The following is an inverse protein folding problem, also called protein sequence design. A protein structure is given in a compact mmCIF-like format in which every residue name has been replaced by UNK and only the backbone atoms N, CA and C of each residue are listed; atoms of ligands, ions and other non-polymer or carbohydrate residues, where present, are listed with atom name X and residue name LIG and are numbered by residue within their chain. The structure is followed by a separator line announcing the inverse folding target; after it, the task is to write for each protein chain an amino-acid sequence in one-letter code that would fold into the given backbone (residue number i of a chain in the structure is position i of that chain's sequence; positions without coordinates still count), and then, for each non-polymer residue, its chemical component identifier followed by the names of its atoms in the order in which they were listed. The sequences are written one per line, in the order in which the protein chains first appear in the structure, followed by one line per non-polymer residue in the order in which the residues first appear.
data_IF_490079773795
#
_entry.id   IF_490079773795
#
_cell.length_a   1.000
_cell.length_b   1.000
_cell.length_c   1.000
_cell.angle_alpha   90.00
_cell.angle_beta   90.00
_cell.angle_gamma   90.00
#
_symmetry.space_group_name_H-M   'P 1'
#
loop_
_entity.id
_entity.type
_entity.pdbx_description
1 polymer ?
#
# COMPACT_ATOMS: atom_id res chain seq x y z
N UNK A 1 -17.95 -39.72 -76.23
CA UNK A 1 -18.00 -38.47 -74.79
C UNK A 1 -17.95 -37.77 -75.34
N UNK A 2 -18.65 -36.30 -74.97
CA UNK A 2 -19.35 -35.57 -75.59
C UNK A 2 -18.67 -34.54 -75.65
N UNK A 3 -18.45 -33.64 -76.88
CA UNK A 3 -18.97 -32.57 -77.78
C UNK A 3 -18.05 -31.40 -76.54
N UNK A 4 -17.12 -30.54 -77.98
CA UNK A 4 -16.68 -29.46 -78.11
C UNK A 4 -18.10 -28.76 -78.49
N UNK A 5 -18.37 -27.26 -79.01
CA UNK A 5 -17.44 -25.88 -78.88
C UNK A 5 -17.43 -24.74 -78.14
N UNK A 6 -17.08 -23.87 -78.57
CA UNK A 6 -16.55 -22.71 -79.05
C UNK A 6 -17.50 -21.28 -78.69
N UNK A 7 -17.17 -20.24 -78.18
CA UNK A 7 -17.31 -18.97 -79.11
C UNK A 7 -16.55 -17.87 -78.43
N UNK A 8 -15.88 -17.07 -79.41
CA UNK A 8 -15.15 -15.62 -79.44
C UNK A 8 -16.00 -14.79 -79.09
N UNK A 9 -15.45 -13.60 -78.58
CA UNK A 9 -15.72 -12.00 -78.53
C UNK A 9 -14.83 -11.30 -78.07
N UNK A 10 -14.17 -10.66 -78.99
CA UNK A 10 -13.14 -9.21 -78.75
C UNK A 10 -14.35 -7.84 -78.21
N UNK A 11 -13.38 -7.03 -77.51
CA UNK A 11 -12.90 -5.35 -77.62
C UNK A 11 -14.01 -4.92 -77.35
N UNK A 12 -14.10 -3.44 -76.76
CA UNK A 12 -14.25 -2.34 -76.65
C UNK A 12 -15.54 -1.69 -75.91
N UNK A 13 -15.28 -0.78 -74.50
CA UNK A 13 -15.85 0.53 -74.60
C UNK A 13 -17.21 0.50 -74.34
N UNK A 14 -17.42 0.90 -72.92
CA UNK A 14 -18.76 2.26 -72.89
C UNK A 14 -17.80 3.10 -71.16
N UNK A 15 -17.62 4.19 -71.19
CA UNK A 15 -17.35 5.60 -70.18
C UNK A 15 -18.58 5.20 -69.70
N UNK A 16 -19.01 5.53 -68.44
CA UNK A 16 -19.59 5.97 -67.63
C UNK A 16 -19.01 6.91 -66.61
N UNK A 17 -19.11 8.41 -66.67
CA UNK A 17 -18.77 9.54 -66.14
C UNK A 17 -20.19 9.46 -64.67
N UNK A 18 -19.64 9.73 -63.58
CA UNK A 18 -20.51 10.32 -62.05
C UNK A 18 -20.28 10.14 -61.12
N UNK A 19 -18.77 10.98 -60.56
CA UNK A 19 -19.61 12.31 -59.42
C UNK A 19 -19.08 11.88 -58.44
N UNK A 20 -18.61 12.78 -57.63
CA UNK A 20 -17.96 13.02 -56.69
C UNK A 20 -18.39 12.93 -55.34
N UNK A 21 -17.39 11.79 -54.79
CA UNK A 21 -17.87 11.75 -53.72
C UNK A 21 -16.45 12.20 -52.33
N UNK A 22 -16.54 13.30 -51.65
CA UNK A 22 -15.39 14.06 -51.41
C UNK A 22 -14.97 12.76 -49.45
N UNK A 23 -13.89 12.20 -49.85
CA UNK A 23 -13.77 11.28 -48.53
C UNK A 23 -13.58 12.34 -47.87
N UNK A 24 -14.60 12.55 -46.67
CA UNK A 24 -14.28 13.35 -45.31
C UNK A 24 -13.79 12.19 -44.46
N UNK A 25 -11.98 12.63 -44.31
CA UNK A 25 -11.58 12.30 -43.63
C UNK A 25 -12.05 12.33 -41.91
N UNK A 26 -12.93 11.65 -42.29
CA UNK A 26 -13.30 11.89 -40.15
C UNK A 26 -12.23 11.04 -39.53
N UNK A 27 -11.49 12.05 -38.99
CA UNK A 27 -10.57 11.75 -37.78
C UNK A 27 -11.27 11.10 -36.24
N UNK A 28 -11.26 9.73 -35.88
CA UNK A 28 -11.35 9.27 -34.56
C UNK A 28 -9.88 8.95 -34.35
N UNK A 29 -9.33 9.90 -34.04
CA UNK A 29 -8.19 9.40 -33.25
C UNK A 29 -8.90 9.64 -32.11
N UNK A 30 -9.28 8.76 -30.98
CA UNK A 30 -9.83 8.05 -29.70
C UNK A 30 -8.88 7.21 -29.44
N UNK A 31 -7.65 7.88 -29.21
CA UNK A 31 -6.46 6.73 -28.21
C UNK A 31 -7.74 6.63 -26.64
N UNK A 32 -9.00 5.86 -26.58
CA UNK A 32 -9.08 5.24 -25.74
C UNK A 32 -7.71 4.50 -25.26
N UNK A 33 -7.38 5.08 -23.95
CA UNK A 33 -6.63 4.95 -23.08
C UNK A 33 -6.96 3.60 -22.98
N UNK A 34 -6.77 2.16 -23.12
CA UNK A 34 -7.52 1.13 -22.74
C UNK A 34 -7.71 0.78 -20.95
N UNK A 35 -8.86 0.63 -20.58
CA UNK A 35 -9.22 0.07 -19.37
C UNK A 35 -9.09 -1.05 -19.62
N UNK A 36 -8.19 -1.71 -18.88
CA UNK A 36 -7.81 -3.24 -18.49
C UNK A 36 -9.03 -3.99 -18.53
N UNK A 37 -8.95 -4.64 -19.43
CA UNK A 37 -9.95 -5.75 -19.27
C UNK A 37 -10.16 -6.89 -18.44
N UNK A 38 -9.10 -6.97 -17.35
CA UNK A 38 -8.81 -7.32 -16.18
C UNK A 38 -8.34 -6.83 -15.38
N UNK A 39 -8.87 -7.54 -13.79
CA UNK A 39 -8.84 -7.00 -12.58
C UNK A 39 -7.67 -6.07 -12.40
N UNK A 40 -7.69 -5.14 -11.52
CA UNK A 40 -6.79 -4.20 -11.17
C UNK A 40 -6.45 -5.18 -9.57
N UNK A 41 -4.81 -5.68 -9.66
CA UNK A 41 -4.73 -6.57 -8.49
C UNK A 41 -3.56 -5.28 -7.65
N UNK A 42 -4.72 -5.32 -6.41
CA UNK A 42 -4.23 -4.29 -5.12
C UNK A 42 -3.93 -5.35 -4.12
N UNK A 43 -1.91 -5.11 -4.32
CA UNK A 43 -1.25 -5.73 -2.80
C UNK A 43 -1.81 -5.15 -1.48
N UNK A 44 -1.83 -6.00 -0.43
CA UNK A 44 -1.71 -5.49 1.00
C UNK A 44 -0.96 -6.50 1.32
N UNK A 45 -0.03 -6.07 2.79
CA UNK A 45 0.05 -6.38 3.80
C UNK A 45 -0.75 -6.89 4.63
N UNK A 46 -0.75 -7.83 6.05
CA UNK A 46 -1.77 -8.17 6.77
C UNK A 46 -1.92 -7.27 8.06
N UNK A 47 -1.41 -6.04 7.96
CA UNK A 47 -1.13 -4.93 8.90
C UNK A 47 -2.93 -4.32 8.93
N UNK A 48 -3.62 -3.58 9.73
CA UNK A 48 -4.83 -3.57 9.51
C UNK A 48 -5.10 -1.80 9.40
N UNK A 49 -4.22 -1.09 9.21
CA UNK A 49 -4.10 0.02 8.11
C UNK A 49 -3.63 -0.17 6.66
N UNK A 50 -2.74 -1.42 6.36
CA UNK A 50 -2.93 -2.21 5.33
C UNK A 50 -4.51 -2.38 4.37
N UNK A 51 -5.34 -2.76 5.50
CA UNK A 51 -6.55 -3.50 5.42
C UNK A 51 -7.40 -2.11 5.13
N UNK A 52 -7.39 -1.52 5.60
CA UNK A 52 -8.08 0.15 6.34
C UNK A 52 -8.26 0.58 4.55
N UNK A 53 -6.88 0.91 4.19
CA UNK A 53 -6.39 1.79 2.78
C UNK A 53 -7.23 0.64 1.71
N UNK A 54 -6.82 -0.19 1.82
CA UNK A 54 -6.84 -1.31 0.76
C UNK A 54 -8.25 -1.18 0.34
N UNK A 55 -8.96 -1.78 1.30
CA UNK A 55 -10.15 -2.10 1.19
C UNK A 55 -11.17 -0.83 1.24
N UNK A 56 -10.75 0.15 1.15
CA UNK A 56 -11.79 1.70 0.76
C UNK A 56 -11.23 1.89 -0.30
N UNK A 57 -10.07 1.73 -0.91
CA UNK A 57 -9.60 2.34 -2.15
C UNK A 57 -10.11 0.81 -3.06
N UNK A 58 -10.00 0.05 -2.93
CA UNK A 58 -11.12 -1.08 -3.69
C UNK A 58 -12.52 -0.99 -4.09
N UNK A 59 -13.39 -0.44 -2.74
CA UNK A 59 -14.44 -0.34 -2.88
C UNK A 59 -14.87 1.36 -4.17
N UNK A 60 -14.01 2.44 -3.29
CA UNK A 60 -14.29 3.60 -3.97
C UNK A 60 -14.04 3.04 -6.00
N UNK A 61 -12.75 2.65 -5.92
CA UNK A 61 -12.24 2.39 -7.54
C UNK A 61 -13.80 1.05 -8.14
N UNK A 62 -13.97 0.48 -7.32
CA UNK A 62 -15.31 -0.44 -8.18
C UNK A 62 -16.47 0.27 -7.98
N UNK A 63 -16.65 1.03 -7.38
CA UNK A 63 -17.94 2.03 -7.32
C UNK A 63 -18.04 2.91 -8.40
N UNK A 64 -16.77 3.77 -8.78
CA UNK A 64 -16.80 4.77 -9.24
C UNK A 64 -15.96 4.70 -10.68
N UNK A 65 -15.27 4.00 -11.04
CA UNK A 65 -14.80 3.93 -12.00
C UNK A 65 -14.87 2.74 -12.73
N UNK A 66 -15.69 1.77 -12.50
CA UNK A 66 -16.04 0.35 -13.20
C UNK A 66 -14.80 -0.49 -13.64
N UNK A 67 -13.72 -0.22 -12.77
CA UNK A 67 -12.50 -1.50 -12.49
C UNK A 67 -13.42 -2.68 -11.64
N UNK A 68 -12.49 -3.95 -12.01
CA UNK A 68 -12.71 -4.73 -10.96
C UNK A 68 -11.71 -4.70 -9.93
N UNK A 69 -11.51 -4.74 -8.68
CA UNK A 69 -10.58 -4.97 -7.87
C UNK A 69 -9.77 -6.29 -7.13
N UNK A 70 -8.61 -7.33 -7.63
CA UNK A 70 -8.49 -8.20 -6.91
C UNK A 70 -7.51 -7.78 -5.60
N UNK A 71 -7.98 -7.92 -4.47
CA UNK A 71 -7.18 -7.62 -3.69
C UNK A 71 -6.16 -9.02 -2.97
N UNK A 72 -4.68 -8.98 -3.21
CA UNK A 72 -3.53 -9.93 -2.78
C UNK A 72 -2.92 -9.99 -1.79
N UNK A 73 -2.74 -10.49 -0.73
CA UNK A 73 -2.38 -10.43 0.69
C UNK A 73 -0.88 -11.21 0.30
N UNK A 74 0.27 -10.43 0.97
CA UNK A 74 1.57 -10.98 0.40
C UNK A 74 2.38 -9.89 1.31
N UNK A 75 3.72 -10.65 1.29
CA UNK A 75 4.78 -10.25 2.43
C UNK A 75 5.31 -9.00 1.80
N UNK A 76 6.16 -7.73 2.12
CA UNK A 76 6.23 -6.33 1.10
C UNK A 76 7.33 -6.96 0.26
N UNK A 77 8.20 -8.06 0.67
CA UNK A 77 9.09 -8.47 -0.18
C UNK A 77 8.60 -9.23 -1.41
N UNK A 78 7.98 -9.49 -1.56
CA UNK A 78 7.17 -10.32 -2.46
C UNK A 78 6.07 -9.15 -3.35
N UNK A 79 5.15 -8.22 -2.59
CA UNK A 79 4.76 -7.21 -3.24
C UNK A 79 5.58 -6.53 -4.25
N UNK A 80 6.76 -6.33 -4.00
CA UNK A 80 7.45 -5.40 -5.03
C UNK A 80 8.03 -6.39 -5.66
N UNK A 81 8.14 -7.48 -5.35
CA UNK A 81 8.92 -8.38 -6.79
C UNK A 81 7.45 -8.65 -7.65
N UNK A 82 6.99 -8.29 -7.18
CA UNK A 82 4.86 -9.03 -7.88
C UNK A 82 5.09 -7.47 -8.96
N UNK A 83 5.33 -6.45 -8.06
CA UNK A 83 5.05 -5.16 -9.13
C UNK A 83 6.39 -4.77 -9.85
N UNK A 84 7.41 -5.23 -9.73
CA UNK A 84 8.00 -5.34 -11.16
C UNK A 84 7.55 -6.90 -11.99
N UNK A 85 7.24 -7.90 -11.40
CA UNK A 85 7.27 -8.96 -12.35
C UNK A 85 5.51 -8.52 -13.54
N UNK A 86 5.07 -7.66 -13.05
CA UNK A 86 3.49 -7.27 -13.57
C UNK A 86 2.32 -7.69 -13.01
N UNK A 87 2.73 -9.08 -11.72
CA UNK A 87 2.00 -9.87 -10.99
C UNK A 87 1.01 -8.61 -10.18
N UNK A 88 0.94 -7.64 -9.59
CA UNK A 88 0.59 -6.78 -8.60
C UNK A 88 0.40 -5.34 -9.79
N UNK A 89 -0.65 -4.52 -8.77
CA UNK A 89 -0.96 -3.02 -10.04
C UNK A 89 -0.16 -2.01 -9.31
N UNK A 90 -1.04 -2.06 -7.85
CA UNK A 90 -0.90 -1.24 -6.91
C UNK A 90 -0.38 -1.98 -5.49
N UNK A 91 0.03 -1.06 -4.47
CA UNK A 91 0.43 -1.46 -3.41
C UNK A 91 0.09 -0.07 -2.56
N UNK A 92 -0.39 0.25 -1.23
CA UNK A 92 -0.88 1.49 -0.90
C UNK A 92 0.00 1.87 0.50
N UNK A 93 0.68 0.95 1.19
CA UNK A 93 1.58 0.78 2.37
C UNK A 93 3.25 0.91 2.08
N UNK A 94 3.26 1.72 1.06
CA UNK A 94 5.18 1.92 0.60
C UNK A 94 5.99 2.36 1.56
N UNK A 95 6.06 2.56 3.12
CA UNK A 95 6.43 3.06 4.31
C UNK A 95 7.84 3.06 3.47
N UNK A 96 7.95 4.86 4.14
CA UNK A 96 9.06 5.43 3.88
C UNK A 96 9.30 6.62 4.47
N UNK A 97 10.69 7.17 4.53
CA UNK A 97 10.87 8.38 5.88
C UNK A 97 10.66 9.81 4.07
N UNK A 98 10.37 10.72 4.94
CA UNK A 98 9.81 12.34 4.18
C UNK A 98 8.93 11.89 3.43
N UNK A 99 9.04 13.54 2.53
CA UNK A 99 8.25 12.99 1.25
C UNK A 99 9.30 13.32 0.03
N UNK A 100 10.35 12.64 0.25
CA UNK A 100 11.39 12.76 -0.80
C UNK A 100 10.91 11.53 -1.49
N UNK A 101 10.49 10.22 -1.43
CA UNK A 101 9.95 9.31 -2.54
C UNK A 101 8.99 9.75 -3.55
N UNK A 102 8.04 11.06 -3.27
CA UNK A 102 7.39 11.33 -4.58
C UNK A 102 8.28 12.56 -5.67
N UNK A 103 9.49 12.33 -5.20
CA UNK A 103 10.38 12.90 -6.23
C UNK A 103 12.28 12.11 -6.43
N UNK A 104 11.59 10.57 -5.92
CA UNK A 104 12.59 9.99 -6.43
C UNK A 104 13.84 9.46 -5.16
N UNK A 105 13.35 10.29 -4.21
CA UNK A 105 14.76 10.12 -2.88
C UNK A 105 14.25 8.88 -2.08
N UNK A 106 14.81 7.65 -2.10
CA UNK A 106 13.90 6.99 -1.32
C UNK A 106 14.64 6.41 0.18
N UNK A 107 14.48 6.67 1.51
CA UNK A 107 14.92 6.25 2.58
C UNK A 107 14.04 5.72 3.65
N UNK A 108 14.83 5.25 4.44
CA UNK A 108 14.00 4.93 5.55
C UNK A 108 12.79 3.35 5.23
N UNK A 109 12.09 3.01 6.33
CA UNK A 109 11.20 1.93 5.78
C UNK A 109 11.46 0.81 4.94
N UNK A 110 10.85 0.86 3.85
CA UNK A 110 10.92 0.24 2.42
C UNK A 110 11.95 0.60 1.48
N UNK A 111 12.17 1.29 1.75
CA UNK A 111 13.27 1.93 0.72
C UNK A 111 14.47 0.95 -0.10
N UNK A 112 14.70 0.07 0.94
CA UNK A 112 15.89 -0.73 -0.22
C UNK A 112 15.12 -1.50 -1.21
N UNK A 113 13.53 -2.23 -0.78
CA UNK A 113 12.91 -2.80 -1.69
C UNK A 113 12.46 -2.05 -3.10
N UNK A 114 12.06 -0.70 -2.81
CA UNK A 114 11.67 0.45 -3.81
C UNK A 114 13.17 0.50 -5.00
N UNK A 115 13.90 1.35 -3.94
CA UNK A 115 15.30 1.17 -5.16
C UNK A 115 15.52 -0.20 -5.95
N UNK A 116 15.36 -1.61 -5.27
CA UNK A 116 15.28 -2.45 -6.19
C UNK A 116 14.84 -2.73 -7.65
N UNK A 117 13.32 -2.21 -7.43
CA UNK A 117 12.03 -1.87 -8.09
C UNK A 117 12.14 -1.19 -8.99
N UNK A 118 12.95 0.28 -8.85
CA UNK A 118 12.54 2.10 -8.93
C UNK A 118 12.00 1.81 -10.49
N UNK A 119 12.89 1.37 -11.56
CA UNK A 119 12.70 1.36 -12.67
C UNK A 119 11.13 0.73 -13.39
N UNK A 120 10.39 -0.38 -12.71
CA UNK A 120 9.18 -0.69 -12.98
C UNK A 120 8.37 -0.07 -12.43
N UNK A 121 8.43 0.79 -11.04
CA UNK A 121 7.19 1.69 -10.38
C UNK A 121 7.07 2.95 -10.55
N UNK A 122 6.22 3.48 -10.13
CA UNK A 122 5.83 4.68 -9.87
C UNK A 122 5.26 5.56 -8.53
N UNK A 123 5.40 6.37 -7.71
CA UNK A 123 5.55 6.66 -6.85
C UNK A 123 3.88 8.08 -6.42
N UNK A 124 2.54 7.62 -6.65
CA UNK A 124 2.04 8.61 -6.41
C UNK A 124 1.66 9.69 -5.74
N UNK A 125 1.47 9.54 -4.58
CA UNK A 125 0.52 10.23 -3.57
C UNK A 125 1.21 9.50 -2.38
N UNK A 126 1.12 10.47 -1.42
CA UNK A 126 1.29 10.13 0.26
C UNK A 126 -0.10 9.11 0.30
N UNK A 127 -0.52 7.90 0.22
CA UNK A 127 -1.36 7.27 1.34
C UNK A 127 -1.84 7.11 2.87
N UNK A 128 -0.98 7.64 3.61
CA UNK A 128 -0.82 7.69 5.08
C UNK A 128 -0.14 8.47 5.74
N UNK A 129 -0.15 9.47 6.40
CA UNK A 129 1.01 9.94 7.60
C UNK A 129 0.64 11.77 8.17
N UNK A 130 1.60 12.14 8.77
CA UNK A 130 2.76 11.83 9.26
C UNK A 130 2.16 10.43 10.17
N UNK A 131 3.55 9.78 10.14
CA UNK A 131 3.19 8.38 11.31
C UNK A 131 4.58 8.68 11.99
N UNK A 132 4.52 7.52 13.25
CA UNK A 132 5.39 7.54 14.04
C UNK A 132 6.02 6.36 14.03
N UNK A 133 7.15 6.00 14.36
CA UNK A 133 7.53 4.40 14.52
C UNK A 133 8.46 4.28 16.28
N UNK A 134 8.35 3.07 16.61
CA UNK A 134 9.65 2.99 17.39
C UNK A 134 9.41 1.24 18.58
N UNK A 135 10.68 1.41 19.05
CA UNK A 135 10.40 0.63 20.26
C UNK A 135 9.58 0.98 21.56
N UNK A 136 8.59 0.45 21.82
CA UNK A 136 7.73 0.88 22.56
C UNK A 136 7.40 0.04 23.84
N UNK A 137 7.15 0.36 25.25
CA UNK A 137 7.18 -0.05 26.44
C UNK A 137 5.46 0.52 27.04
N UNK A 138 5.05 -0.47 27.85
CA UNK A 138 3.99 -0.26 28.75
C UNK A 138 4.65 0.89 30.11
N UNK A 139 3.64 2.25 30.48
CA UNK A 139 4.25 3.28 31.15
C UNK A 139 4.99 2.65 32.01
N UNK A 140 4.15 1.73 32.76
CA UNK A 140 5.07 1.46 33.99
C UNK A 140 6.11 0.72 34.26
N UNK A 141 6.59 0.41 33.09
CA UNK A 141 8.48 -0.25 32.44
C UNK A 141 9.08 1.23 33.07
N UNK A 142 9.94 0.96 33.74
CA UNK A 142 10.74 2.02 34.53
C UNK A 142 11.70 2.78 33.19
N UNK A 143 12.63 2.37 32.58
CA UNK A 143 13.41 2.58 31.64
C UNK A 143 13.28 3.84 30.80
N UNK A 144 13.72 4.41 30.48
CA UNK A 144 13.73 5.71 29.08
C UNK A 144 13.86 5.43 28.34
N UNK A 145 15.34 5.12 27.70
CA UNK A 145 16.33 4.89 26.37
C UNK A 145 15.99 3.63 26.07
N UNK A 146 16.28 3.88 25.18
CA UNK A 146 16.96 1.89 24.23
C UNK A 146 18.38 1.80 24.81
N UNK A 147 19.21 2.45 25.20
CA UNK A 147 20.51 2.18 25.74
C UNK A 147 20.23 1.22 27.29
N UNK A 148 19.17 1.54 27.58
CA UNK A 148 18.73 0.88 29.11
C UNK A 148 18.20 -0.48 29.04
N UNK A 149 17.87 -1.06 27.43
CA UNK A 149 17.24 -2.06 27.23
C UNK A 149 18.20 -3.41 27.76
N UNK A 150 19.58 -3.41 27.58
CA UNK A 150 20.66 -4.21 27.66
C UNK A 150 20.58 -4.54 29.30
N UNK A 151 20.95 -3.74 30.21
CA UNK A 151 21.15 -3.69 32.09
C UNK A 151 19.22 -4.28 32.22
N UNK A 152 18.29 -4.61 31.64
CA UNK A 152 17.47 -5.23 32.05
C UNK A 152 16.48 -6.42 31.05
N UNK A 153 17.53 -6.92 30.00
CA UNK A 153 17.01 -7.69 29.41
C UNK A 153 16.53 -8.96 29.85
N UNK A 154 16.79 -9.39 31.07
CA UNK A 154 16.27 -10.47 31.73
C UNK A 154 15.03 -10.39 32.15
N UNK A 155 14.08 -9.08 32.05
CA UNK A 155 13.21 -8.75 32.64
C UNK A 155 12.26 -8.82 31.03
N UNK A 156 12.71 -8.57 30.15
CA UNK A 156 12.07 -8.69 28.99
C UNK A 156 12.13 -10.09 28.29
N UNK A 157 12.59 -10.90 28.80
CA UNK A 157 12.73 -12.45 28.61
C UNK A 157 13.76 -12.35 27.50
N UNK A 158 14.68 -11.65 27.16
CA UNK A 158 15.52 -11.69 26.22
C UNK A 158 15.09 -11.17 24.77
N UNK A 159 13.69 -10.48 24.80
CA UNK A 159 13.42 -10.58 23.38
C UNK A 159 12.88 -9.25 23.04
N UNK A 160 12.54 -8.29 21.83
CA UNK A 160 12.20 -7.58 21.49
C UNK A 160 10.84 -7.97 20.36
N UNK A 161 9.31 -8.30 21.09
CA UNK A 161 8.23 -8.54 20.15
C UNK A 161 8.16 -7.75 18.86
N UNK A 162 8.22 -8.38 17.54
CA UNK A 162 8.07 -7.35 16.74
C UNK A 162 6.97 -8.06 15.56
N UNK A 163 6.78 -7.36 14.54
CA UNK A 163 5.96 -8.01 13.35
C UNK A 163 6.30 -8.25 12.18
N UNK A 164 5.96 -8.76 10.72
CA UNK A 164 6.10 -9.27 10.06
C UNK A 164 7.56 -8.66 9.45
N UNK A 165 8.55 -10.00 9.25
CA UNK A 165 9.90 -9.70 9.32
C UNK A 165 10.26 -8.92 8.06
N UNK A 166 9.89 -9.07 6.76
CA UNK A 166 9.72 -8.51 5.85
C UNK A 166 9.26 -6.85 6.03
N UNK A 167 8.48 -6.48 7.05
CA UNK A 167 8.52 -5.07 6.99
C UNK A 167 9.43 -3.70 7.46
N UNK A 168 9.04 -2.97 6.67
CA UNK A 168 9.87 -1.72 6.99
C UNK A 168 10.53 -1.11 8.27
N UNK A 169 9.76 -1.54 9.17
CA UNK A 169 9.73 -1.20 10.36
C UNK A 169 10.83 -2.08 11.34
N UNK A 170 10.77 -3.52 10.73
CA UNK A 170 11.67 -4.87 11.56
C UNK A 170 12.52 -4.22 10.70
N UNK A 171 13.05 -3.94 9.41
CA UNK A 171 14.08 -3.49 8.64
C UNK A 171 14.71 -2.43 9.68
N UNK A 172 14.19 -1.22 10.50
CA UNK A 172 14.84 -0.37 11.10
C UNK A 172 14.81 -1.10 12.80
N UNK A 173 14.00 -1.66 12.81
CA UNK A 173 14.42 -2.49 14.28
C UNK A 173 15.88 -3.61 14.53
N UNK A 174 15.76 -4.49 13.56
CA UNK A 174 17.09 -5.15 12.93
C UNK A 174 18.35 -3.72 12.90
N UNK A 175 18.37 -2.57 12.48
CA UNK A 175 19.63 -1.67 12.55
C UNK A 175 19.64 -1.28 13.62
N UNK A 176 18.64 -1.08 14.55
CA UNK A 176 18.79 -0.71 16.27
C UNK A 176 19.34 -2.25 16.81
N UNK A 177 18.58 -3.17 16.70
CA UNK A 177 19.36 -3.84 17.72
C UNK A 177 21.08 -4.25 17.31
N UNK A 178 21.29 -4.14 16.31
CA UNK A 178 22.87 -3.71 16.06
C UNK A 178 23.69 -2.62 16.23
N UNK A 179 22.90 -1.51 16.32
CA UNK A 179 23.45 0.15 16.59
C UNK A 179 24.01 -0.03 17.81
N UNK A 180 22.92 -0.18 18.74
CA UNK A 180 23.17 -0.60 19.96
C UNK A 180 23.59 -1.55 20.53
N UNK A 181 24.14 -2.60 20.04
CA UNK A 181 24.53 -3.96 20.24
C UNK A 181 23.48 -4.54 21.52
N UNK A 182 22.14 -4.73 21.49
CA UNK A 182 21.78 -5.04 22.04
C UNK A 182 21.60 -6.87 22.59
N UNK A 183 21.11 -7.13 23.41
CA UNK A 183 21.45 -8.18 24.14
C UNK A 183 20.19 -9.55 23.81
N UNK A 184 18.54 -7.91 23.43
CA UNK A 184 17.71 -8.41 23.60
C UNK A 184 17.71 -9.26 21.67
N UNK A 185 17.05 -10.09 21.63
CA UNK A 185 16.90 -10.83 19.93
C UNK A 185 15.43 -10.50 19.12
N UNK A 186 15.35 -9.47 18.52
CA UNK A 186 14.35 -9.55 17.72
C UNK A 186 13.46 -10.28 17.42
N UNK A 187 12.64 -10.51 18.16
CA UNK A 187 11.44 -11.70 17.43
C UNK A 187 10.26 -11.63 16.32
N UNK A 188 10.62 -11.72 15.08
CA UNK A 188 9.62 -11.86 14.03
C UNK A 188 8.13 -12.15 14.42
N UNK A 189 7.24 -11.93 14.03
CA UNK A 189 5.56 -11.78 14.12
C UNK A 189 5.19 -11.66 13.22
N UNK A 190 3.55 -11.51 13.88
CA UNK A 190 2.86 -10.51 12.95
C UNK A 190 1.45 -9.08 13.94
N UNK A 191 1.16 -8.66 13.46
CA UNK A 191 0.71 -7.09 14.02
C UNK A 191 -0.37 -7.51 14.96
N UNK A 192 -0.98 -8.33 14.74
CA UNK A 192 -1.96 -8.91 15.49
C UNK A 192 -1.24 -9.83 16.86
N UNK A 193 -0.37 -10.95 16.12
CA UNK A 193 0.56 -11.41 17.25
C UNK A 193 1.35 -10.29 18.55
N UNK A 194 2.13 -9.43 17.56
CA UNK A 194 2.79 -8.50 18.59
C UNK A 194 1.40 -8.06 19.74
N UNK A 195 0.29 -7.31 19.50
CA UNK A 195 -0.84 -6.93 19.96
C UNK A 195 -0.85 -7.40 21.19
N UNK A 196 -1.64 -9.16 20.68
CA UNK A 196 -1.74 -9.85 21.66
C UNK A 196 -0.51 -10.07 23.18
N UNK A 197 0.39 -10.29 22.59
CA UNK A 197 1.77 -10.31 23.34
C UNK A 197 1.69 -9.34 24.20
N UNK A 198 1.88 -7.95 23.98
CA UNK A 198 1.89 -6.45 24.20
C UNK A 198 0.30 -6.77 25.66
N UNK A 199 -1.15 -7.24 24.77
CA UNK A 199 -2.11 -7.17 25.79
C UNK A 199 -2.00 -8.12 27.00
N UNK A 200 -1.36 -9.42 27.13
CA UNK A 200 -0.86 -10.29 27.57
C UNK A 200 -0.26 -9.62 28.92
N UNK A 201 1.18 -9.20 28.30
CA UNK A 201 1.95 -8.96 29.29
C UNK A 201 1.44 -7.14 30.15
N UNK A 202 0.92 -6.31 29.62
CA UNK A 202 -0.01 -5.21 30.25
C UNK A 202 -0.92 -5.74 31.29
N UNK A 203 -1.72 -6.94 30.88
CA UNK A 203 -2.76 -8.07 31.93
C UNK A 203 -2.05 -8.39 33.39
N UNK A 204 -0.75 -8.74 33.12
CA UNK A 204 -0.01 -9.50 34.01
C UNK A 204 1.20 -8.31 34.50
N UNK A 205 1.00 -7.47 34.07
CA UNK A 205 2.32 -6.34 34.27
C UNK A 205 3.61 -6.82 34.86
N UNK A 206 3.58 -7.64 33.51
CA UNK A 206 4.96 -8.09 33.00
C UNK A 206 5.84 -7.10 31.81
N UNK A 207 7.14 -6.86 31.97
CA UNK A 207 7.58 -6.01 31.53
C UNK A 207 7.84 -7.05 29.57
N UNK A 208 7.70 -6.02 28.70
CA UNK A 208 7.71 -6.16 27.44
C UNK A 208 8.34 -5.14 26.47
N UNK A 209 9.00 -4.85 25.69
CA UNK A 209 9.43 -4.23 24.62
C UNK A 209 8.48 -4.93 23.40
N UNK A 210 7.71 -3.99 22.74
CA UNK A 210 7.43 -4.59 21.15
C UNK A 210 8.09 -3.27 19.79
N UNK A 211 8.09 -3.88 18.78
CA UNK A 211 8.04 -2.74 17.58
C UNK A 211 6.93 -2.24 17.47
N UNK A 212 6.51 -0.91 17.12
CA UNK A 212 4.84 -0.59 17.19
C UNK A 212 5.12 0.87 16.41
N UNK A 213 3.60 1.14 16.04
CA UNK A 213 3.67 2.54 15.05
C UNK A 213 2.27 3.28 15.39
N UNK A 214 2.29 4.44 15.47
CA UNK A 214 1.05 5.54 15.39
C UNK A 214 0.54 5.84 13.71
N UNK A 215 -0.72 6.01 13.69
CA UNK A 215 -1.82 5.72 14.85
C UNK A 215 -2.69 4.56 14.97
N UNK A 216 -1.88 3.41 15.31
CA UNK A 216 -2.43 2.23 15.37
C UNK A 216 -3.68 2.38 17.08
N UNK A 217 -4.55 1.77 16.42
CA UNK A 217 -5.49 1.39 17.99
C UNK A 217 -5.10 1.27 18.91
N UNK A 218 -4.09 0.28 19.10
CA UNK A 218 -3.57 0.13 20.67
C UNK A 218 -2.72 1.07 21.76
N UNK A 219 -2.40 2.51 21.16
CA UNK A 219 -1.98 3.77 21.77
C UNK A 219 -3.28 4.49 22.31
N UNK A 220 -4.51 4.07 22.25
CA UNK A 220 -5.63 4.44 22.53
C UNK A 220 -6.28 3.59 23.76
N UNK A 221 -5.47 2.11 23.17
CA UNK A 221 -6.58 1.54 24.27
C UNK A 221 -5.42 0.92 25.76
N UNK A 222 -3.71 1.48 26.06
CA UNK A 222 -3.45 1.13 26.49
C UNK A 222 -2.34 1.96 26.66
N UNK A 223 -1.68 2.37 28.27
CA UNK A 223 -0.95 3.53 28.59
C UNK A 223 0.73 2.90 28.61
N UNK A 224 1.16 3.70 27.37
CA UNK A 224 2.42 3.33 26.93
C UNK A 224 2.80 4.11 25.83
N UNK A 225 4.32 4.21 25.90
CA UNK A 225 5.09 5.10 25.14
C UNK A 225 6.57 4.61 24.47
N UNK A 226 6.81 5.40 23.81
CA UNK A 226 7.98 4.98 22.74
C UNK A 226 9.52 5.28 23.56
N UNK A 227 10.15 4.47 23.84
CA UNK A 227 12.06 4.77 24.53
C UNK A 227 12.27 5.35 23.63
N UNK A 228 13.61 6.62 24.14
CA UNK A 228 14.01 7.44 23.42
C UNK A 228 15.35 6.40 22.57
N UNK A 229 15.19 7.45 21.36
CA UNK A 229 16.51 6.70 20.52
C UNK A 229 17.32 7.57 20.35
N UNK A 230 18.42 7.83 20.98
CA UNK A 230 19.31 8.27 21.03
C UNK A 230 20.42 8.62 19.34
N UNK A 231 20.68 7.62 18.99
CA UNK A 231 21.42 7.40 17.56
C UNK A 231 20.07 7.45 16.59
N UNK A 232 18.63 7.69 16.65
CA UNK A 232 18.33 7.96 15.26
C UNK A 232 17.91 6.80 14.24
N UNK A 233 17.76 5.59 15.08
CA UNK A 233 17.70 4.42 13.88
C UNK A 233 16.61 3.77 13.65
N UNK A 234 15.54 4.09 14.72
CA UNK A 234 14.20 4.01 14.36
C UNK A 234 13.55 5.10 13.89
N UNK A 235 13.62 6.21 14.29
CA UNK A 235 13.00 7.63 14.37
C UNK A 235 13.86 8.84 13.86
N UNK A 236 13.52 9.03 12.53
CA UNK A 236 14.34 10.18 12.15
C UNK A 236 12.78 10.73 11.18
N UNK A 237 12.04 11.21 11.62
CA UNK A 237 10.92 11.52 11.48
C UNK A 237 10.44 12.39 10.94
N UNK A 238 9.36 12.77 10.02
CA UNK A 238 8.18 12.32 9.73
C UNK A 238 8.74 11.02 8.83
N UNK A 239 7.49 9.63 9.08
CA UNK A 239 7.24 8.84 7.97
C UNK A 239 6.04 8.82 7.44
N UNK A 240 5.92 8.23 6.28
CA UNK A 240 4.73 8.44 5.81
C UNK A 240 4.75 6.97 4.76
N UNK A 241 3.81 6.48 4.64
CA UNK A 241 2.84 5.82 3.79
C UNK A 241 3.05 5.98 1.84
N UNK A 242 2.95 5.53 1.13
CA UNK A 242 2.98 5.71 -0.73
C UNK A 242 2.28 4.86 -1.05
N UNK A 243 1.83 5.42 -2.33
CA UNK A 243 1.17 4.84 -3.66
C UNK A 243 1.91 4.27 -4.34
N UNK A 244 2.84 2.91 -4.36
CA UNK A 244 3.36 2.25 -5.24
C UNK A 244 2.65 1.72 -6.38
N UNK A 245 2.69 1.84 -7.88
CA UNK A 245 1.97 1.80 -8.88
C UNK A 245 3.20 1.17 -9.58
N UNK A 246 3.04 -0.30 -10.62
CA UNK A 246 3.54 0.03 -11.86
C UNK A 246 3.37 0.95 -12.63
N UNK A 247 4.58 1.22 -13.60
CA UNK A 247 4.99 2.39 -14.59
C UNK A 247 3.99 2.47 -15.04
N UNK A 248 2.96 1.27 -15.90
CA UNK A 248 2.41 1.53 -16.85
C UNK A 248 0.74 1.31 -16.53
N UNK A 249 0.81 1.70 -15.12
CA UNK A 249 -0.53 1.93 -14.38
C UNK A 249 -1.41 2.46 -15.12
N UNK A 250 -0.66 3.89 -15.23
CA UNK A 250 -1.67 5.32 -16.31
C UNK A 250 -2.21 4.79 -17.55
N UNK A 251 -1.67 3.71 -17.84
CA UNK A 251 -1.79 3.26 -19.57
C UNK A 251 -2.85 2.17 -19.26
N UNK A 252 -3.19 1.15 -18.44
CA UNK A 252 -3.99 0.10 -17.57
C UNK A 252 -5.11 0.95 -17.13
N UNK A 253 -4.87 1.52 -16.32
CA UNK A 253 -6.01 1.82 -15.10
C UNK A 253 -6.12 3.26 -15.17
N UNK A 254 -6.18 4.64 -15.66
CA UNK A 254 -5.95 6.03 -15.71
C UNK A 254 -7.02 6.67 -15.22
N UNK A 255 -7.86 5.90 -14.58
CA UNK A 255 -8.78 6.50 -13.57
C UNK A 255 -8.46 6.48 -12.17
N UNK A 256 -7.76 5.20 -12.32
CA UNK A 256 -7.33 5.00 -10.39
C UNK A 256 -6.25 5.09 -10.42
N UNK A 257 -5.50 5.64 -11.60
CA UNK A 257 -4.57 6.12 -11.23
C UNK A 257 -4.40 7.76 -11.03
N UNK A 258 -5.61 8.66 -11.66
CA UNK A 258 -5.60 10.20 -11.13
C UNK A 258 -6.03 9.80 -9.61
N UNK A 259 -7.01 8.96 -9.21
CA UNK A 259 -7.28 8.29 -7.89
C UNK A 259 -6.19 8.19 -7.16
N UNK A 260 -5.23 7.69 -7.07
CA UNK A 260 -4.49 7.39 -6.74
C UNK A 260 -3.25 8.58 -6.20
N UNK A 261 -3.28 9.59 -7.12
CA UNK A 261 -2.30 10.84 -6.38
C UNK A 261 -3.24 11.75 -5.63
N UNK A 262 -4.36 11.17 -5.21
CA UNK A 262 -4.86 12.18 -4.13
C UNK A 262 -5.73 11.67 -3.22
N UNK A 263 -5.95 10.62 -3.43
CA UNK A 263 -6.35 9.46 -2.28
C UNK A 263 -5.13 9.03 -1.15
N UNK A 264 -5.82 9.93 0.08
CA UNK A 264 -5.45 9.42 1.77
C UNK A 264 -6.23 9.34 2.67
N UNK A 265 -6.04 8.74 3.45
CA UNK A 265 -6.50 8.28 4.75
C UNK A 265 -6.29 8.97 5.91
N UNK A 266 -6.92 10.29 6.75
CA UNK A 266 -6.98 10.71 7.41
C UNK A 266 -6.16 10.01 8.92
N UNK A 267 -5.43 10.40 9.36
CA UNK A 267 -5.02 8.91 10.70
C UNK A 267 -5.84 8.77 11.53
N UNK A 268 -6.93 10.17 11.99
CA UNK A 268 -8.08 9.22 12.85
C UNK A 268 -8.86 8.55 12.26
N UNK A 269 -9.10 8.83 10.48
CA UNK A 269 -10.37 7.81 10.63
C UNK A 269 -9.83 6.88 9.65
N UNK A 270 -8.77 6.73 9.11
CA UNK A 270 -7.91 5.42 9.71
C UNK A 270 -7.78 4.40 11.00
N UNK A 271 -7.44 5.13 11.99
CA UNK A 271 -7.38 4.35 13.51
C UNK A 271 -8.82 3.74 13.57
N UNK A 272 -9.79 4.47 13.76
CA UNK A 272 -11.40 4.51 13.78
C UNK A 272 -11.60 2.82 13.08
N UNK A 273 -10.83 3.09 11.14
CA UNK A 273 -11.12 1.62 10.76
C UNK A 273 -10.55 0.62 11.18
N UNK A 274 -9.23 0.67 11.71
CA UNK A 274 -8.20 -0.26 12.03
C UNK A 274 -9.12 -0.82 13.32
N UNK A 275 -9.76 0.37 14.24
CA UNK A 275 -10.29 -0.26 15.48
C UNK A 275 -11.55 -1.13 15.21
N UNK A 276 -12.22 -1.20 14.00
CA UNK A 276 -13.34 -2.36 13.94
C UNK A 276 -12.51 -3.21 13.14
N UNK A 277 -11.69 -3.37 12.79
CA UNK A 277 -10.51 -4.45 11.81
C UNK A 277 -10.06 -5.46 13.23
N UNK A 278 -9.87 -4.76 14.13
CA UNK A 278 -9.10 -5.41 15.27
C UNK A 278 -10.11 -5.84 16.04
N UNK A 279 -11.25 -5.88 16.38
CA UNK A 279 -12.39 -6.00 16.92
C UNK A 279 -13.01 -7.18 16.06
N UNK A 280 -12.67 -7.78 15.00
CA UNK A 280 -13.33 -8.83 14.09
C UNK A 280 -14.24 -8.24 13.13
N UNK A 281 -14.38 -6.59 12.90
CA UNK A 281 -14.93 -6.33 11.46
C UNK A 281 -14.41 -7.16 10.17
N UNK A 282 -15.07 -7.65 9.08
CA UNK A 282 -14.25 -8.08 8.30
C UNK A 282 -13.76 -6.27 7.76
N UNK A 283 -12.40 -6.47 6.69
CA UNK A 283 -12.35 -5.68 6.21
C UNK A 283 -13.37 -4.73 4.99
N UNK A 284 -14.01 -5.17 4.21
CA UNK A 284 -15.12 -5.08 3.27
C UNK A 284 -16.21 -4.08 3.81
N UNK A 285 -16.58 -4.67 5.36
CA UNK A 285 -17.84 -4.42 6.06
C UNK A 285 -17.36 -3.00 6.92
N UNK A 286 -15.85 -3.13 7.08
CA UNK A 286 -15.50 -1.77 7.90
C UNK A 286 -15.20 -1.17 6.59
N UNK A 287 -15.17 -1.00 5.54
CA UNK A 287 -14.61 0.01 4.07
C UNK A 287 -16.18 0.23 4.01
N UNK A 288 -16.84 -0.43 3.53
CA UNK A 288 -18.30 -0.01 3.34
C UNK A 288 -18.91 0.63 4.34
N UNK A 289 -19.07 0.31 5.65
CA UNK A 289 -19.40 1.16 6.99
C UNK A 289 -19.07 2.48 6.62
N UNK A 290 -17.29 2.74 7.08
CA UNK A 290 -16.71 4.01 6.53
C UNK A 290 -17.09 4.83 5.60
N UNK A 291 -16.81 4.12 3.97
CA UNK A 291 -17.45 5.50 3.11
C UNK A 291 -19.12 5.45 3.29
N UNK A 292 -19.55 4.82 3.56
CA UNK A 292 -21.51 5.28 3.92
C UNK A 292 -20.95 6.58 4.59
N UNK A 293 -20.40 6.33 5.81
CA UNK A 293 -20.47 7.34 7.01
C UNK A 293 -19.74 8.47 6.70
N UNK A 294 -18.99 8.64 5.85
CA UNK A 294 -18.60 9.97 4.85
C UNK A 294 -18.59 10.46 3.46
N UNK A 295 -19.29 9.42 2.76
CA UNK A 295 -20.56 9.79 1.72
C UNK A 295 -20.94 11.33 2.06
N UNK A 296 -21.27 12.50 1.28
CA UNK A 296 -21.90 13.56 1.16
C UNK A 296 -20.84 14.73 1.86
N UNK A 297 -19.64 14.47 3.22
CA UNK A 297 -19.30 15.13 3.65
C UNK A 297 -17.71 16.24 2.90
N UNK A 298 -18.08 15.96 1.22
CA UNK A 298 -16.84 16.54 0.61
C UNK A 298 -15.12 15.83 1.12
N UNK A 299 -14.46 14.53 1.35
CA UNK A 299 -13.76 13.47 2.03
C UNK A 299 -13.23 13.13 0.51
N UNK A 300 -14.41 12.09 0.36
CA UNK A 300 -14.61 11.06 -1.03
C UNK A 300 -14.41 11.38 -2.20
N UNK A 301 -15.08 12.91 -2.03
CA UNK A 301 -15.40 13.49 -3.59
C UNK A 301 -14.42 14.04 -3.94
N UNK A 302 -13.06 14.59 -3.27
CA UNK A 302 -12.25 15.15 -3.54
C UNK A 302 -11.17 14.19 -4.36
N UNK A 303 -11.32 12.60 -4.06
CA UNK A 303 -10.27 11.49 -4.50
C UNK A 303 -10.96 10.86 -5.95
N UNK A 304 -12.86 11.68 -5.94
CA UNK A 304 -12.85 10.30 -7.44
C UNK A 304 -13.83 11.25 -8.27
N UNK A 305 -13.26 12.65 -8.00
CA UNK A 305 -13.88 13.88 -9.09
C UNK A 305 -12.35 13.62 -10.09
#
# INVERSE_FOLDING_TARGET
MSKMPSFEASRRQFLQLGGSAALVAAGFSTTALADAARPLVYAYANWSDALAITFIGKKLIEDNFGYKVQPLQADPGVIYASLQSGKVDAFSNSYMQGTGPLKGDYKGGQADYVKKVASAIEILGVSEGPMTQGLAVPDYVEINSIEELNAHAEKFGGSIVGIDAGSGLMQSADKTVKAYDLKLKLVAGSEAAMEAAFGRAVGRKDWIVVTTWEPLPMWTQYKMRYLKDPKATMMEEPFYCFHAVRKDFKDNFPKAHAFFQKFHIPNDQEALVMSWIDKGMKPEEAAAKWIDDNKGKGLIEQWIA
#
